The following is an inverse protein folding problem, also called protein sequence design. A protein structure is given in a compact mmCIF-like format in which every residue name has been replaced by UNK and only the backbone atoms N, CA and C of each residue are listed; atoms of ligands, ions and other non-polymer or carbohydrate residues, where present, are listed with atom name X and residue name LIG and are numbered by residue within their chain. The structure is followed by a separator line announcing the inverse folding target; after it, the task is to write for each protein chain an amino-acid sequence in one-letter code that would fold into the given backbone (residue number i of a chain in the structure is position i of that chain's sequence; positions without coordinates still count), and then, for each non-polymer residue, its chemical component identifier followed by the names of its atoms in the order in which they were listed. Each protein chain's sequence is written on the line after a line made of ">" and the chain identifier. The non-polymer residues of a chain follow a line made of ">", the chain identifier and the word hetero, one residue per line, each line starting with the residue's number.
data_IF_609492090449
#
_entry.id   IF_609492090449
#
_cell.length_a   1.000
_cell.length_b   1.000
_cell.length_c   1.000
_cell.angle_alpha   90.00
_cell.angle_beta   90.00
_cell.angle_gamma   90.00
#
_symmetry.space_group_name_H-M   'P 1'
#
loop_
_entity.id
_entity.type
_entity.pdbx_description
1 polymer ?
#
# COMPACT_ATOMS: atom_id res chain seq x y z
N UNK A 1 -13.31 4.07 -2.16
CA UNK A 1 -14.48 2.92 -1.91
C UNK A 1 -13.70 2.08 -0.80
N UNK A 2 -13.66 1.05 0.56
CA UNK A 2 -13.12 0.19 1.30
C UNK A 2 -13.39 -0.88 0.31
N UNK A 3 -11.82 -1.63 0.24
CA UNK A 3 -12.01 -3.21 -0.06
C UNK A 3 -11.63 -3.95 1.15
N UNK A 4 -12.88 -4.82 1.17
CA UNK A 4 -13.14 -5.69 2.21
C UNK A 4 -13.65 -7.19 2.05
N UNK A 5 -13.62 -7.97 2.35
CA UNK A 5 -14.23 -9.46 1.94
C UNK A 5 -15.78 -9.27 1.76
N UNK A 6 -16.69 -8.42 2.55
CA UNK A 6 -18.00 -8.59 1.77
C UNK A 6 -18.05 -7.71 0.39
N UNK A 7 -17.31 -7.10 0.07
CA UNK A 7 -17.36 -5.95 -0.72
C UNK A 7 -16.91 -6.80 -2.09
N UNK A 8 -16.18 -7.64 -1.43
CA UNK A 8 -15.90 -8.74 -3.08
C UNK A 8 -16.96 -9.58 -3.11
N UNK A 9 -17.83 -10.48 -2.01
CA UNK A 9 -18.92 -11.23 -1.68
C UNK A 9 -20.16 -10.63 -2.72
N UNK A 10 -20.17 -9.25 -2.47
CA UNK A 10 -21.31 -7.97 -3.16
C UNK A 10 -20.76 -7.29 -4.61
N UNK A 11 -19.85 -8.02 -5.36
CA UNK A 11 -19.72 -7.89 -6.66
C UNK A 11 -18.83 -6.37 -6.96
N UNK A 12 -18.41 -5.76 -6.13
CA UNK A 12 -17.68 -4.61 -6.20
C UNK A 12 -16.51 -4.46 -6.17
N UNK A 13 -15.90 -5.16 -7.23
CA UNK A 13 -14.43 -5.72 -7.63
C UNK A 13 -13.90 -4.54 -8.09
N UNK A 14 -14.36 -3.27 -8.27
CA UNK A 14 -13.55 -2.33 -8.27
C UNK A 14 -13.01 -1.33 -7.33
N UNK A 15 -13.60 -1.95 -5.88
CA UNK A 15 -12.84 -1.59 -4.71
C UNK A 15 -11.71 -2.11 -4.61
N UNK A 16 -11.45 -3.02 -5.61
CA UNK A 16 -9.44 -3.42 -5.43
C UNK A 16 -8.69 -2.73 -6.51
N UNK A 17 -9.24 -1.98 -7.14
CA UNK A 17 -8.27 -0.54 -7.71
C UNK A 17 -8.57 0.59 -6.78
N UNK A 18 -10.26 1.11 -6.41
CA UNK A 18 -10.56 2.52 -6.14
C UNK A 18 -9.66 2.73 -4.51
N UNK A 19 -9.11 1.13 -3.85
CA UNK A 19 -9.21 1.62 -3.01
C UNK A 19 -7.74 1.85 -2.12
N UNK A 20 -6.75 2.21 -3.33
CA UNK A 20 -5.48 2.31 -3.44
C UNK A 20 -5.89 3.98 -3.42
N UNK A 21 -6.28 4.57 -4.28
CA UNK A 21 -6.80 6.36 -4.15
C UNK A 21 -7.29 6.46 -2.75
N UNK A 22 -7.66 5.90 -1.69
CA UNK A 22 -8.03 6.25 -0.72
C UNK A 22 -7.59 6.13 0.58
N UNK A 23 -6.95 7.45 1.29
CA UNK A 23 -6.31 7.49 2.57
C UNK A 23 -7.30 7.77 3.72
N UNK A 24 -6.55 7.59 4.66
CA UNK A 24 -7.23 6.95 5.78
C UNK A 24 -7.54 8.22 6.64
N UNK A 25 -5.73 9.32 6.32
CA UNK A 25 -6.31 10.94 7.13
C UNK A 25 -4.96 11.29 6.19
N UNK A 26 -4.96 12.87 6.83
CA UNK A 26 -3.61 13.57 5.84
C UNK A 26 -2.37 12.99 5.82
N UNK A 27 -2.10 12.76 6.92
CA UNK A 27 -0.57 12.36 7.25
C UNK A 27 -0.36 10.92 6.32
N UNK A 28 -1.13 10.11 6.66
CA UNK A 28 -1.29 8.71 5.60
C UNK A 28 -0.60 9.31 3.90
N UNK A 29 -1.47 10.35 3.62
CA UNK A 29 -1.59 10.59 2.58
C UNK A 29 0.07 11.64 2.24
N UNK A 30 0.40 12.35 3.18
CA UNK A 30 1.54 13.26 3.37
C UNK A 30 2.89 11.91 3.25
N UNK A 31 2.84 11.43 3.96
CA UNK A 31 3.79 9.80 4.31
C UNK A 31 4.02 8.93 2.52
N UNK A 32 2.41 8.62 2.34
CA UNK A 32 2.74 7.84 0.95
C UNK A 32 3.10 8.91 -0.16
N UNK A 33 2.59 9.95 -0.47
CA UNK A 33 3.42 11.01 -1.67
C UNK A 33 4.59 11.37 -1.22
N UNK A 34 5.61 11.74 -0.47
CA UNK A 34 6.48 11.66 0.62
C UNK A 34 7.33 10.75 -0.28
N UNK A 35 7.30 9.15 0.08
CA UNK A 35 7.82 8.23 0.14
C UNK A 35 8.07 7.76 -1.42
N UNK A 36 6.39 7.68 -2.30
CA UNK A 36 6.15 8.00 -3.74
C UNK A 36 7.55 9.00 -4.66
N UNK A 37 7.19 10.51 -3.66
CA UNK A 37 8.60 11.45 -4.58
C UNK A 37 10.05 10.76 -4.24
N UNK A 38 10.36 10.07 -3.36
CA UNK A 38 11.93 9.31 -3.28
C UNK A 38 11.93 8.27 -3.92
N UNK A 39 11.21 7.62 -3.92
CA UNK A 39 10.93 6.24 -5.04
C UNK A 39 10.79 6.50 -6.49
N UNK A 40 9.86 7.54 -6.73
CA UNK A 40 9.77 7.25 -7.98
C UNK A 40 11.07 8.18 -8.46
N UNK A 41 11.72 8.79 -7.95
CA UNK A 41 13.37 9.51 -8.44
C UNK A 41 13.99 8.66 -8.49
N UNK A 42 14.30 7.81 -7.62
CA UNK A 42 15.15 6.43 -8.00
C UNK A 42 14.53 5.64 -9.04
N UNK A 43 13.15 5.13 -8.83
CA UNK A 43 12.89 4.47 -10.36
C UNK A 43 12.87 5.28 -11.96
N UNK A 44 13.66 6.62 -11.54
CA UNK A 44 13.12 7.29 -12.92
C UNK A 44 13.39 6.26 -14.17
N UNK A 45 15.11 5.78 -14.19
CA UNK A 45 15.11 4.61 -15.04
C UNK A 45 13.98 3.88 -15.77
N UNK A 46 12.59 3.60 -15.07
CA UNK A 46 11.49 2.80 -15.57
C UNK A 46 10.75 3.75 -16.44
N UNK A 47 9.84 3.41 -17.63
CA UNK A 47 9.33 3.98 -18.07
C UNK A 47 7.79 4.09 -17.52
N UNK A 48 6.97 5.56 -17.11
CA UNK A 48 6.56 6.17 -16.51
C UNK A 48 4.94 4.82 -16.63
N UNK A 49 4.51 4.20 -17.32
CA UNK A 49 3.39 2.82 -17.55
C UNK A 49 4.18 1.75 -16.59
N UNK A 50 5.44 1.42 -16.43
CA UNK A 50 6.03 0.24 -15.52
C UNK A 50 6.26 0.69 -14.12
N UNK A 51 6.30 2.09 -13.64
CA UNK A 51 5.50 2.27 -12.59
C UNK A 51 4.63 2.78 -11.86
N UNK A 52 3.16 2.99 -12.86
CA UNK A 52 2.46 2.88 -12.47
C UNK A 52 2.12 1.60 -12.51
N UNK A 53 1.78 0.81 -13.85
CA UNK A 53 2.17 -0.94 -13.92
C UNK A 53 1.78 -1.43 -11.96
N UNK A 54 3.60 -1.22 -11.69
CA UNK A 54 4.38 -1.48 -10.40
C UNK A 54 3.07 -1.30 -9.21
N UNK A 55 3.32 -0.11 -8.96
CA UNK A 55 2.14 1.18 -8.12
C UNK A 55 0.98 0.17 -8.24
N UNK A 56 0.06 0.12 -9.18
CA UNK A 56 -1.14 -0.69 -9.22
C UNK A 56 -0.83 -2.25 -8.68
N UNK A 57 -0.21 -2.81 -9.26
CA UNK A 57 -0.47 -4.22 -9.33
C UNK A 57 0.43 -4.47 -7.57
N UNK A 58 1.15 -3.56 -7.16
CA UNK A 58 1.11 -3.94 -5.70
C UNK A 58 0.21 -3.80 -4.70
N UNK A 59 -0.56 -2.63 -5.22
CA UNK A 59 -1.50 -2.05 -4.52
C UNK A 59 -2.77 -3.52 -4.50
N UNK A 60 -2.98 -3.45 -5.34
CA UNK A 60 -4.18 -5.28 -5.64
C UNK A 60 -3.75 -6.13 -4.79
N UNK A 61 -2.08 -7.12 -5.33
CA UNK A 61 -1.46 -7.52 -4.46
C UNK A 61 -1.53 -7.53 -3.07
N UNK A 62 -1.30 -6.59 -2.44
CA UNK A 62 -1.04 -6.06 -0.68
C UNK A 62 -2.80 -5.89 -0.57
N UNK A 63 -3.97 -5.38 -1.37
CA UNK A 63 -4.73 -5.41 -0.84
C UNK A 63 -5.43 -6.80 -0.85
N UNK A 64 -5.48 -7.79 -1.82
CA UNK A 64 -5.58 -9.16 -1.74
C UNK A 64 -5.15 -9.90 -0.80
N UNK A 65 -3.87 -9.96 -0.47
CA UNK A 65 -3.13 -10.98 1.04
C UNK A 65 -3.51 -10.21 1.66
N UNK A 66 -4.11 -8.88 2.39
CA UNK A 66 -4.86 -8.55 3.43
C UNK A 66 -6.06 -9.65 3.59
N UNK A 67 -6.59 -9.57 2.52
CA UNK A 67 -8.51 -9.80 2.85
C UNK A 67 -8.25 -11.24 2.72
N UNK A 68 -7.03 -12.11 1.97
CA UNK A 68 -6.90 -13.65 2.50
C UNK A 68 -6.72 -13.20 3.88
N UNK A 69 -5.41 -12.88 4.64
CA UNK A 69 -4.94 -12.85 5.91
C UNK A 69 -6.31 -12.57 6.76
N UNK A 70 -6.81 -11.98 6.47
CA UNK A 70 -8.77 -11.71 7.31
C UNK A 70 -9.32 -13.09 7.31
N UNK A 71 -9.27 -13.79 5.89
CA UNK A 71 -10.07 -14.83 6.12
C UNK A 71 -9.52 -15.83 7.03
N UNK A 72 -8.27 -16.06 6.76
CA UNK A 72 -7.51 -16.86 7.13
C UNK A 72 -7.16 -17.08 8.71
N UNK A 73 -6.57 -15.96 9.53
CA UNK A 73 -6.17 -15.66 10.61
C UNK A 73 -7.38 -15.97 11.50
N UNK A 74 -7.12 -16.84 12.68
CA UNK A 74 -7.84 -16.37 13.47
C UNK A 74 -8.66 -14.90 14.21
N UNK A 75 -9.90 -14.54 13.91
CA UNK A 75 -10.18 -12.88 14.34
C UNK A 75 -9.67 -12.95 16.05
N UNK A 76 -8.50 -12.66 16.23
CA UNK A 76 -8.42 -12.51 17.59
C UNK A 76 -9.43 -11.53 18.40
N UNK A 77 -10.34 -11.35 18.92
CA UNK A 77 -11.47 -10.76 19.76
C UNK A 77 -10.48 -9.91 20.86
N UNK A 78 -9.82 -8.98 20.39
CA UNK A 78 -9.39 -7.90 21.23
C UNK A 78 -10.36 -6.69 21.13
N UNK A 79 -11.50 -6.08 21.62
CA UNK A 79 -12.17 -4.89 21.40
C UNK A 79 -11.20 -3.82 21.32
N UNK A 80 -10.15 -3.40 20.99
CA UNK A 80 -9.39 -2.58 21.27
C UNK A 80 -9.97 -2.04 19.86
N UNK A 81 -10.26 -0.46 19.48
CA UNK A 81 -10.45 0.17 18.34
C UNK A 81 -9.54 -0.09 17.29
N UNK A 82 -8.10 -0.30 17.55
CA UNK A 82 -7.61 -0.75 16.63
C UNK A 82 -7.97 -2.34 16.01
N UNK A 83 -8.60 -2.90 16.32
CA UNK A 83 -9.20 -3.91 15.92
C UNK A 83 -10.54 -3.99 14.77
N UNK A 84 -11.03 -2.45 15.04
CA UNK A 84 -12.27 -2.65 14.13
C UNK A 84 -11.59 -1.77 12.78
N UNK A 85 -10.76 -1.22 12.74
CA UNK A 85 -9.73 -0.78 11.72
C UNK A 85 -9.24 -2.05 10.91
N UNK A 86 -8.97 -3.15 11.51
CA UNK A 86 -8.90 -4.49 10.80
C UNK A 86 -9.52 -4.72 9.31
N UNK A 87 -10.34 -4.61 9.90
CA UNK A 87 -11.99 -4.49 8.61
C UNK A 87 -11.69 -4.40 7.24
N UNK A 88 -10.74 -2.87 7.20
CA UNK A 88 -11.11 -2.27 5.81
C UNK A 88 -9.76 -2.59 5.20
N UNK A 89 -9.88 -2.55 4.24
CA UNK A 89 -7.60 -2.34 3.25
C UNK A 89 -8.20 -1.13 3.02
N UNK A 90 -7.90 0.04 3.72
CA UNK A 90 -7.59 1.78 3.20
C UNK A 90 -5.72 1.82 2.94
N UNK A 91 -5.79 2.04 1.52
CA UNK A 91 -4.06 3.11 1.84
C UNK A 91 -3.79 2.19 0.26
N UNK A 92 -3.13 3.13 0.05
CA UNK A 92 -1.76 3.28 -0.86
C UNK A 92 -0.53 2.23 -0.57
N UNK A 93 -0.33 1.94 1.05
CA UNK A 93 0.91 1.38 1.32
C UNK A 93 1.02 0.70 0.91
N UNK A 94 0.06 -0.56 0.21
CA UNK A 94 0.82 -1.46 -0.24
C UNK A 94 1.28 -1.57 -1.48
N UNK A 95 0.83 -0.05 -2.45
CA UNK A 95 1.73 -0.21 -3.38
C UNK A 95 3.05 0.83 -3.24
N UNK A 96 3.12 1.36 -2.25
CA UNK A 96 4.61 1.78 -1.62
C UNK A 96 5.38 1.15 -1.60
N UNK A 97 4.54 0.02 -0.46
CA UNK A 97 5.44 -1.11 0.13
C UNK A 97 6.23 -1.33 -1.23
N UNK A 98 5.61 -2.15 -1.63
CA UNK A 98 5.83 -2.80 -3.46
C UNK A 98 6.91 -2.10 -4.20
N UNK A 99 6.66 -1.27 -4.44
CA UNK A 99 7.97 0.20 -4.52
C UNK A 99 9.23 0.29 -4.33
N UNK A 100 8.78 0.49 -2.51
CA UNK A 100 10.26 0.26 -1.92
C UNK A 100 10.79 -1.21 -2.00
N UNK A 101 10.16 -2.28 -2.24
CA UNK A 101 10.73 -3.50 -2.04
C UNK A 101 11.25 -3.79 -3.60
N UNK A 102 10.67 -3.06 -4.82
CA UNK A 102 11.96 -3.67 -5.87
C UNK A 102 13.04 -2.24 -6.07
N UNK A 103 12.63 -1.14 -5.20
CA UNK A 103 13.56 0.20 -5.55
C UNK A 103 15.10 -0.90 -4.10
N UNK A 104 14.46 -1.90 -3.29
CA UNK A 104 15.47 -2.54 -2.51
C UNK A 104 16.32 -3.36 -3.27
N UNK A 105 15.51 -4.38 -4.42
CA UNK A 105 16.23 -5.18 -4.89
C UNK A 105 16.94 -4.21 -6.16
N UNK A 106 16.14 -3.60 -6.86
CA UNK A 106 17.22 -2.76 -7.71
C UNK A 106 18.15 -1.73 -7.13
N UNK A 107 18.05 -1.18 -6.26
CA UNK A 107 19.26 -0.67 -5.65
C UNK A 107 19.87 -0.85 -4.31
N UNK A 108 20.42 -1.46 -3.93
CA UNK A 108 20.06 -2.11 -2.91
C UNK A 108 21.80 -1.40 -2.19
N UNK A 109 22.64 -0.83 -3.14
CA UNK A 109 23.83 0.31 -2.08
C UNK A 109 23.36 1.84 -1.80
N UNK A 110 22.01 2.07 -2.34
CA UNK A 110 21.32 3.40 -2.24
C UNK A 110 21.80 3.78 -1.22
N UNK A 111 22.31 4.86 -0.84
CA UNK A 111 22.12 6.17 0.45
C UNK A 111 20.45 6.49 0.47
N UNK A 112 20.08 5.96 1.95
CA UNK A 112 18.22 6.07 2.30
C UNK A 112 18.52 7.30 2.91
N UNK A 113 18.27 8.39 2.73
CA UNK A 113 17.62 9.39 3.74
C UNK A 113 17.16 9.25 4.99
N UNK A 114 17.63 9.57 6.28
CA UNK A 114 16.69 8.80 7.59
C UNK A 114 16.36 10.16 7.78
N UNK A 115 15.24 10.43 7.64
CA UNK A 115 14.58 12.20 8.27
C UNK A 115 14.62 12.62 9.16
N UNK A 116 14.90 12.99 10.09
CA UNK A 116 16.38 14.33 9.86
C UNK A 116 17.26 14.03 9.56
N UNK A 117 17.91 13.22 9.86
CA UNK A 117 18.95 12.93 10.40
C UNK A 117 19.97 13.21 8.64
N UNK A 118 20.49 13.95 8.67
CA UNK A 118 21.09 14.37 7.33
C UNK A 118 22.77 12.69 7.20
N UNK A 119 22.88 12.44 5.98
CA UNK A 119 23.96 11.58 5.72
C UNK A 119 25.02 12.07 5.29
#
# INVERSE_FOLDING_TARGET
>A
HRLSYMSLREGRYWTLVTHIFHHADGLHLLMNSFTLYFVGGTLSFLAPGRLLFLYLASGIAGGLAHVSANMLLPRKRNSSLFSRQREYVIGCSGSVCGLLAYTCLTAPHMKVMIFPIPI
#
